data_IF_568738562371
#
_entry.id   IF_568738562371
#
_cell.length_a   1.000
_cell.length_b   1.000
_cell.length_c   1.000
_cell.angle_alpha   90.00
_cell.angle_beta   90.00
_cell.angle_gamma   90.00
#
_symmetry.space_group_name_H-M   'P 1'
#
loop_
_entity.id
_entity.type
_entity.pdbx_description
1 polymer ?
#
# COMPACT_ATOMS: atom_id res chain seq x y z
N UNK A 1 29.31 -3.03 17.16
CA UNK A 1 28.07 -2.90 16.72
C UNK A 1 28.89 -3.80 15.56
N UNK A 2 28.25 -5.13 15.10
CA UNK A 2 28.95 -6.16 14.59
C UNK A 2 28.07 -6.18 13.44
N UNK A 3 27.89 -5.26 12.36
CA UNK A 3 27.71 -5.07 10.60
C UNK A 3 27.74 -6.41 9.83
N UNK A 4 27.39 -7.64 10.50
CA UNK A 4 27.40 -8.86 9.71
C UNK A 4 26.15 -9.12 9.52
N UNK A 5 25.99 -8.45 8.44
CA UNK A 5 24.11 -8.56 7.57
C UNK A 5 24.73 -9.47 6.87
N UNK A 6 24.09 -10.58 7.33
CA UNK A 6 24.24 -11.90 7.29
C UNK A 6 23.51 -11.66 5.62
N UNK A 7 23.84 -11.85 4.66
CA UNK A 7 23.40 -11.89 3.10
C UNK A 7 22.01 -12.27 3.02
N UNK A 8 22.06 -13.24 3.84
CA UNK A 8 20.06 -14.04 3.95
C UNK A 8 19.35 -12.77 4.91
N UNK A 9 19.60 -12.06 5.58
CA UNK A 9 18.97 -10.97 5.86
C UNK A 9 18.64 -9.95 5.29
N UNK A 10 19.62 -9.21 4.70
CA UNK A 10 18.85 -8.44 3.26
C UNK A 10 18.37 -8.76 2.32
N UNK A 11 18.33 -9.96 2.27
CA UNK A 11 17.17 -10.90 0.72
C UNK A 11 16.05 -10.83 1.36
N UNK A 12 16.10 -10.98 3.03
CA UNK A 12 14.38 -11.48 3.49
C UNK A 12 13.85 -9.99 3.61
N UNK A 13 14.65 -9.01 4.02
CA UNK A 13 14.28 -7.65 4.29
C UNK A 13 13.72 -7.40 3.12
N UNK A 14 14.15 -6.89 1.94
CA UNK A 14 13.79 -6.74 0.42
C UNK A 14 12.13 -7.98 -0.19
N UNK A 15 12.82 -9.17 0.26
CA UNK A 15 11.48 -9.87 0.01
C UNK A 15 9.88 -9.99 1.04
N UNK A 16 10.04 -9.42 2.16
CA UNK A 16 9.27 -8.75 2.95
C UNK A 16 8.68 -7.99 2.48
N UNK A 17 9.83 -6.48 2.15
CA UNK A 17 9.06 -5.55 1.81
C UNK A 17 8.00 -5.33 0.16
N UNK A 18 9.29 -6.45 -0.50
CA UNK A 18 8.20 -7.06 -1.45
C UNK A 18 6.73 -7.09 -2.03
N UNK A 19 6.72 -8.21 -0.49
CA UNK A 19 5.39 -9.23 -0.60
C UNK A 19 4.19 -7.71 0.02
N UNK A 20 4.72 -6.95 1.11
CA UNK A 20 4.17 -5.99 1.50
C UNK A 20 3.48 -4.88 0.31
N UNK A 21 4.31 -4.62 -0.56
CA UNK A 21 4.23 -3.23 -1.59
C UNK A 21 2.90 -4.13 -2.76
N UNK A 22 3.11 -5.39 -3.19
CA UNK A 22 2.61 -6.23 -3.47
C UNK A 22 1.22 -6.41 -3.07
N UNK A 23 1.42 -6.77 -1.70
CA UNK A 23 -0.39 -6.45 -1.13
C UNK A 23 -0.94 -5.31 -1.56
N UNK A 24 -0.20 -4.28 -0.76
CA UNK A 24 -0.45 -2.77 -1.13
C UNK A 24 -1.24 -2.53 -2.40
N UNK A 25 -0.53 -2.51 -3.48
CA UNK A 25 -1.21 -2.53 -4.46
C UNK A 25 -2.79 -3.46 -4.85
N UNK A 26 -2.42 -4.73 -4.54
CA UNK A 26 -3.73 -5.03 -5.06
C UNK A 26 -4.37 -4.99 -4.01
N UNK A 27 -4.91 -4.43 -2.96
CA UNK A 27 -5.65 -3.81 -1.58
C UNK A 27 -6.28 -2.34 -3.09
N UNK A 28 -5.30 -1.56 -3.40
CA UNK A 28 -5.92 -0.33 -4.09
C UNK A 28 -6.52 -0.61 -5.32
N UNK A 29 -6.15 -1.76 -5.97
CA UNK A 29 -6.53 -2.29 -7.19
C UNK A 29 -8.38 -3.51 -6.91
N UNK A 30 -8.34 -3.68 -6.01
CA UNK A 30 -9.50 -4.16 -5.23
C UNK A 30 -10.25 -2.94 -4.88
N UNK A 31 -9.72 -2.23 -3.93
CA UNK A 31 -10.99 -0.93 -4.17
C UNK A 31 -11.51 -0.31 -5.42
N UNK A 32 -10.48 -0.02 -6.21
CA UNK A 32 -10.75 0.83 -7.80
C UNK A 32 -11.68 -0.23 -8.59
N UNK A 33 -12.12 -1.40 -8.54
CA UNK A 33 -13.18 -2.92 -8.99
C UNK A 33 -14.03 -2.74 -7.82
N UNK A 34 -14.13 -2.84 -7.13
CA UNK A 34 -15.31 -3.38 -6.19
C UNK A 34 -16.28 -1.69 -5.68
N UNK A 35 -15.82 -0.71 -6.07
CA UNK A 35 -16.40 0.67 -6.01
C UNK A 35 -17.10 0.53 -7.09
N UNK A 36 -18.49 1.49 -7.09
CA UNK A 36 -19.24 0.82 -8.27
C UNK A 36 -19.28 2.45 -8.84
N UNK A 37 -18.33 2.82 -9.18
CA UNK A 37 -18.12 4.19 -9.37
C UNK A 37 -16.41 4.48 -10.46
N UNK A 38 -16.18 5.03 -11.18
CA UNK A 38 -15.06 5.35 -11.52
C UNK A 38 -14.38 6.16 -10.58
N UNK A 39 -13.47 5.64 -9.56
CA UNK A 39 -12.30 6.78 -8.58
C UNK A 39 -11.72 7.42 -9.25
N UNK A 40 -11.56 7.33 -10.78
CA UNK A 40 -10.77 8.12 -11.56
C UNK A 40 -11.27 9.80 -11.84
N UNK A 41 -12.81 9.16 -12.75
CA UNK A 41 -13.41 10.13 -12.68
C UNK A 41 -14.04 11.16 -11.83
N UNK A 42 -14.20 10.27 -10.72
CA UNK A 42 -14.55 11.28 -9.46
C UNK A 42 -13.43 12.03 -8.86
N UNK A 43 -12.30 11.63 -9.14
CA UNK A 43 -10.93 12.48 -8.37
C UNK A 43 -10.26 13.62 -9.94
N UNK A 44 -10.51 12.74 -10.69
CA UNK A 44 -9.59 13.70 -11.84
C UNK A 44 -10.94 15.12 -12.62
N UNK A 45 -12.18 14.57 -12.64
CA UNK A 45 -13.00 14.99 -13.40
C UNK A 45 -14.29 16.08 -12.37
N UNK A 46 -14.70 15.26 -11.43
CA UNK A 46 -15.83 15.50 -10.78
C UNK A 46 -14.82 16.51 -9.82
N UNK A 47 -13.63 16.37 -9.67
CA UNK A 47 -13.09 17.20 -8.54
C UNK A 47 -13.70 16.83 -7.01
N UNK A 48 -13.75 15.57 -6.75
CA UNK A 48 -14.00 14.92 -5.49
C UNK A 48 -12.92 15.10 -4.67
N UNK A 49 -12.35 15.96 -3.87
CA UNK A 49 -11.44 15.89 -2.95
C UNK A 49 -11.55 14.91 -1.64
N UNK A 50 -12.76 14.69 -1.27
CA UNK A 50 -13.18 13.86 -0.20
C UNK A 50 -12.93 12.88 -0.56
N UNK A 51 -13.33 12.03 -2.07
CA UNK A 51 -13.17 10.97 -2.27
C UNK A 51 -11.71 10.80 -2.38
N UNK A 52 -10.63 11.67 -2.68
CA UNK A 52 -9.32 11.70 -2.51
C UNK A 52 -8.75 11.52 -0.98
N UNK A 53 -8.85 12.37 -0.36
CA UNK A 53 -8.96 12.41 1.18
C UNK A 53 -9.35 10.56 1.55
N UNK A 54 -10.51 10.25 1.46
CA UNK A 54 -10.86 8.90 1.80
C UNK A 54 -9.83 7.69 1.76
N UNK A 55 -9.47 7.68 0.15
CA UNK A 55 -8.52 6.65 -0.98
C UNK A 55 -7.35 6.55 -0.12
N UNK A 56 -7.01 8.31 0.49
CA UNK A 56 -5.62 8.39 0.99
C UNK A 56 -5.14 7.52 2.24
N UNK A 57 -6.34 8.14 2.76
CA UNK A 57 -6.35 7.94 4.06
C UNK A 57 -6.74 6.05 4.32
N UNK A 58 -7.41 5.36 3.08
CA UNK A 58 -7.27 3.76 3.55
C UNK A 58 -5.93 2.94 3.40
N UNK A 59 -5.25 3.97 2.35
CA UNK A 59 -3.94 3.60 2.10
C UNK A 59 -3.17 3.69 3.30
N UNK A 60 -2.88 4.85 4.06
CA UNK A 60 -2.20 5.24 4.71
C UNK A 60 -2.50 4.11 6.21
N UNK A 61 -3.61 4.03 6.21
CA UNK A 61 -4.00 2.77 7.32
C UNK A 61 -3.56 1.27 6.80
N UNK A 62 -3.61 1.14 5.72
CA UNK A 62 -3.00 -0.08 4.86
C UNK A 62 -1.47 -0.06 5.26
N UNK A 63 -0.66 0.67 4.85
CA UNK A 63 0.72 0.90 4.73
C UNK A 63 0.81 0.65 5.99
N UNK A 64 0.33 1.50 7.11
CA UNK A 64 0.71 0.94 8.87
C UNK A 64 0.09 -0.37 9.11
N UNK A 65 -0.48 -1.51 8.47
CA UNK A 65 -1.06 -2.38 9.00
C UNK A 65 -0.10 -3.42 8.44
N UNK A 66 0.23 -3.14 6.77
CA UNK A 66 1.31 -3.86 6.20
C UNK A 66 2.92 -3.66 6.91
N UNK A 67 3.42 -2.29 7.39
CA UNK A 67 4.41 -2.45 8.39
C UNK A 67 4.63 -2.98 9.71
N UNK A 68 3.44 -3.10 10.54
CA UNK A 68 3.22 -3.95 12.09
C UNK A 68 3.44 -5.25 12.30
N UNK A 69 3.54 -5.79 10.56
CA UNK A 69 3.81 -7.42 10.61
C UNK A 69 4.96 -7.73 10.03
N UNK A 70 5.63 -6.48 9.69
CA UNK A 70 7.56 -6.41 9.07
C UNK A 70 8.25 -6.20 10.42
N UNK A 71 8.92 -7.68 10.58
CA UNK A 71 9.31 -7.05 12.31
C UNK A 71 11.34 -7.28 11.97
#
# INVERSE_FOLDING_TARGET
>A
MDFDLTKAQVISTFLYAFIGLILYVVAFWLICKISPFSIRKEIEIDQNTSLGIIIGSVMIGLSIIISAVIR
#
